data_IF_153142119658
#
_entry.id   IF_153142119658
#
_cell.length_a   1.000
_cell.length_b   1.000
_cell.length_c   1.000
_cell.angle_alpha   90.00
_cell.angle_beta   90.00
_cell.angle_gamma   90.00
#
_symmetry.space_group_name_H-M   'P 1'
#
loop_
_entity.id
_entity.type
_entity.pdbx_description
1 polymer ?
#
# COMPACT_ATOMS: atom_id res chain seq x y z
N UNK A 1 -8.79 0.45 -14.87
CA UNK A 1 -8.61 -0.87 -14.48
C UNK A 1 -6.79 0.45 -13.53
N UNK A 2 -7.25 -0.38 -12.17
CA UNK A 2 -5.55 -0.09 -11.15
C UNK A 2 -5.04 -1.04 -10.45
N UNK A 3 -3.91 -1.86 -9.91
CA UNK A 3 -2.88 -2.10 -10.04
C UNK A 3 -2.13 -1.10 -9.69
N UNK A 4 -2.45 -0.42 -8.81
CA UNK A 4 -1.52 -0.16 -7.68
C UNK A 4 -1.28 -1.36 -7.06
N UNK A 5 -0.48 -2.22 -7.19
CA UNK A 5 -0.72 -3.67 -6.34
C UNK A 5 -0.27 -3.24 -4.82
N UNK A 6 -1.57 -2.99 -4.01
CA UNK A 6 -1.24 -2.74 -2.49
C UNK A 6 -1.34 -4.10 -1.99
N UNK A 7 0.00 -4.70 -2.57
CA UNK A 7 1.16 -5.30 -1.11
C UNK A 7 2.57 -4.83 -1.72
N UNK A 8 2.53 -3.51 -0.91
CA UNK A 8 3.69 -3.14 -1.11
C UNK A 8 4.62 -3.30 -0.37
N UNK A 9 5.38 -3.01 -0.18
CA UNK A 9 6.98 -3.49 1.23
C UNK A 9 6.71 -2.00 1.59
N UNK A 10 6.82 -2.12 3.32
CA UNK A 10 7.52 -1.19 3.40
C UNK A 10 8.36 -1.36 4.83
N UNK A 11 8.90 0.11 5.22
CA UNK A 11 9.40 0.23 6.97
C UNK A 11 8.77 0.58 7.77
N UNK A 12 9.46 0.42 9.00
CA UNK A 12 8.79 1.52 10.02
C UNK A 12 8.86 3.05 10.25
N UNK A 13 8.62 3.56 9.08
CA UNK A 13 8.75 4.45 8.62
C UNK A 13 7.58 4.87 8.07
N UNK A 14 6.95 4.20 7.14
CA UNK A 14 6.05 4.19 6.21
C UNK A 14 6.17 4.15 4.79
N UNK A 15 7.84 4.65 4.35
CA UNK A 15 8.62 5.39 3.69
C UNK A 15 8.43 4.83 2.23
N UNK A 16 8.91 3.69 2.48
CA UNK A 16 9.51 2.76 1.10
C UNK A 16 8.90 1.65 0.28
N UNK A 17 7.47 1.90 -0.33
CA UNK A 17 7.18 0.98 -0.99
C UNK A 17 6.48 1.55 -2.50
N UNK A 18 7.00 0.96 -3.69
CA UNK A 18 5.82 0.57 -4.66
C UNK A 18 6.70 -0.33 -5.23
N UNK A 19 6.39 -1.45 -5.80
CA UNK A 19 7.00 -2.14 -7.26
C UNK A 19 6.65 -1.38 -8.23
N UNK A 20 5.77 -0.29 -8.23
CA UNK A 20 5.56 0.49 -9.75
C UNK A 20 6.77 1.52 -10.00
N UNK A 21 7.09 1.66 -9.26
CA UNK A 21 8.39 3.00 -8.90
C UNK A 21 7.56 4.27 -9.08
N UNK A 22 6.32 4.50 -8.77
CA UNK A 22 5.52 5.86 -7.84
C UNK A 22 5.68 5.62 -5.98
N UNK A 23 6.21 6.52 -5.69
CA UNK A 23 6.30 7.18 -4.21
C UNK A 23 4.97 7.09 -3.73
N UNK A 24 4.87 6.17 -2.40
CA UNK A 24 3.86 6.82 -1.61
C UNK A 24 3.22 7.69 -1.08
N UNK A 25 4.31 8.92 -0.87
CA UNK A 25 3.16 10.21 -0.55
C UNK A 25 3.21 10.73 -2.42
N UNK A 26 2.88 10.13 -3.60
CA UNK A 26 1.77 10.79 -4.49
C UNK A 26 0.90 10.14 -4.77
N UNK A 27 0.31 9.11 -3.32
CA UNK A 27 -0.84 8.26 -2.96
C UNK A 27 -1.88 9.37 -1.88
N UNK A 28 -3.18 9.57 -1.99
CA UNK A 28 -3.92 9.70 -1.03
C UNK A 28 -4.00 8.54 0.26
N UNK A 29 -3.41 8.32 0.90
CA UNK A 29 -3.15 7.64 1.96
C UNK A 29 -3.04 8.07 2.95
N UNK A 30 -4.16 7.65 4.21
CA UNK A 30 -4.28 8.12 5.21
C UNK A 30 -4.12 6.83 6.28
N UNK A 31 -3.13 6.66 7.49
CA UNK A 31 -2.68 5.62 8.17
C UNK A 31 -4.10 5.66 9.29
N UNK A 32 -4.20 4.12 9.96
CA UNK A 32 -5.27 3.62 10.93
C UNK A 32 -4.62 4.74 12.23
N UNK A 33 -5.21 5.35 13.16
CA UNK A 33 -4.57 5.69 14.67
C UNK A 33 -3.56 4.58 15.03
N UNK A 34 -2.51 5.03 14.88
CA UNK A 34 -1.35 3.98 15.58
C UNK A 34 -0.10 3.37 14.59
N UNK A 35 -0.56 3.51 13.52
CA UNK A 35 0.09 2.89 12.12
C UNK A 35 1.03 4.27 11.65
N UNK A 36 2.55 3.45 11.17
CA UNK A 36 2.76 2.39 11.18
C UNK A 36 3.96 1.73 12.17
N UNK A 37 3.48 0.93 13.27
CA UNK A 37 3.84 0.18 14.28
C UNK A 37 4.87 -0.59 14.40
N UNK A 38 4.90 -1.72 13.13
CA UNK A 38 5.32 -2.40 12.77
C UNK A 38 5.93 -3.67 13.94
N UNK A 39 4.46 -4.13 14.30
CA UNK A 39 4.41 -5.22 14.98
C UNK A 39 5.28 -6.25 15.19
N UNK A 40 6.15 -6.60 16.16
CA UNK A 40 7.10 -7.84 16.46
C UNK A 40 8.27 -7.24 15.52
N UNK A 41 8.48 -6.47 14.72
CA UNK A 41 9.42 -6.28 13.75
C UNK A 41 8.75 -7.13 12.59
N UNK A 42 7.92 -7.88 12.52
CA UNK A 42 7.27 -8.34 11.55
C UNK A 42 6.34 -7.94 10.43
N UNK A 43 6.16 -6.67 10.39
CA UNK A 43 4.84 -6.17 9.30
C UNK A 43 5.58 -5.27 8.59
N UNK A 44 5.09 -5.66 7.13
CA UNK A 44 6.20 -4.80 6.28
C UNK A 44 5.23 -4.75 5.00
N UNK A 45 3.80 -4.84 5.02
CA UNK A 45 3.17 -5.18 3.97
C UNK A 45 1.90 -3.89 4.23
N UNK A 46 1.89 -3.07 3.50
CA UNK A 46 1.34 -1.87 3.60
C UNK A 46 -0.06 -2.90 2.85
N UNK A 47 -1.10 -2.41 3.81
CA UNK A 47 -2.43 -2.84 3.70
C UNK A 47 -3.62 -1.73 3.80
N UNK A 48 -5.21 -1.76 3.01
CA UNK A 48 -6.29 -1.02 2.72
C UNK A 48 -7.34 -1.57 3.61
N UNK A 49 -7.15 -1.13 5.13
CA UNK A 49 -8.34 -1.73 5.43
C UNK A 49 -9.87 -0.83 5.22
N UNK A 50 -10.44 -1.48 4.42
CA UNK A 50 -12.35 -1.37 4.20
C UNK A 50 -12.50 -1.07 5.57
N UNK A 51 -12.82 -1.56 6.78
CA UNK A 51 -13.34 -1.59 7.60
C UNK A 51 -12.94 0.16 8.40
N UNK A 52 -11.94 0.46 8.01
CA UNK A 52 -11.58 1.89 8.62
C UNK A 52 -11.74 2.90 7.13
N UNK A 53 -12.80 3.24 6.81
CA UNK A 53 -12.84 4.15 5.96
C UNK A 53 -12.07 3.87 4.61
N UNK A 54 -11.27 2.99 4.57
CA UNK A 54 -9.80 2.77 2.97
C UNK A 54 -8.59 3.70 3.53
N UNK A 55 -8.27 3.61 5.02
CA UNK A 55 -7.08 4.08 5.47
C UNK A 55 -5.94 2.65 5.20
N UNK A 56 -5.12 2.60 5.93
CA UNK A 56 -3.88 1.40 5.43
C UNK A 56 -3.61 1.57 7.37
N UNK A 57 -2.83 0.19 7.10
CA UNK A 57 -1.78 -0.22 7.64
C UNK A 57 -0.94 -1.39 7.54
N UNK A 58 0.61 -1.24 8.31
CA UNK A 58 1.83 -2.32 7.61
C UNK A 58 0.89 -3.34 8.66
N UNK A 59 1.34 -4.62 8.10
CA UNK A 59 0.74 -6.11 8.44
C UNK A 59 1.77 -7.06 7.61
N UNK A 60 1.51 -8.41 8.28
CA UNK A 60 2.57 -9.58 7.66
C UNK A 60 2.71 -9.42 6.40
N UNK A 61 3.64 -9.81 6.00
CA UNK A 61 3.42 -10.14 4.28
C UNK A 61 3.07 -11.47 4.18
N UNK A 62 2.93 -12.25 5.03
CA UNK A 62 2.64 -13.87 4.51
C UNK A 62 1.04 -13.98 4.45
N UNK A 63 0.34 -13.06 4.78
CA UNK A 63 -0.83 -13.05 4.70
C UNK A 63 -2.10 -12.22 3.84
N UNK A 64 -3.18 -13.58 3.38
CA UNK A 64 -3.86 -13.69 2.73
C UNK A 64 -4.93 -11.98 2.09
N UNK A 65 -4.33 -10.96 1.49
CA UNK A 65 -5.30 -9.80 1.39
C UNK A 65 -5.83 -10.41 0.01
N UNK A 66 -7.15 -9.64 -0.27
CA UNK A 66 -7.48 -8.64 -1.64
C UNK A 66 -6.58 -8.10 -1.62
N UNK A 67 -6.30 -7.68 -3.44
CA UNK A 67 -5.78 -6.80 -3.94
C UNK A 67 -6.20 -6.19 -5.59
N UNK A 68 -5.65 -4.82 -5.95
CA UNK A 68 -6.20 -4.23 -7.13
C UNK A 68 -5.77 -4.61 -8.44
N UNK A 69 -6.23 -4.62 -9.60
CA UNK A 69 -5.53 -4.46 -11.04
C UNK A 69 -5.20 -3.43 -12.22
N UNK A 70 -4.33 -3.04 -12.98
CA UNK A 70 -4.03 -2.41 -13.73
C UNK A 70 -3.91 -2.16 -14.89
N UNK A 71 -3.45 -0.55 -15.85
CA UNK A 71 -2.67 -0.11 -16.23
C UNK A 71 -3.07 1.71 -16.20
N UNK A 72 -2.25 2.59 -15.80
CA UNK A 72 -2.02 4.02 -16.12
C UNK A 72 -2.45 4.30 -17.38
N UNK A 73 -3.47 5.16 -17.52
CA UNK A 73 -4.02 5.32 -18.87
C UNK A 73 -3.03 6.12 -20.01
N UNK A 74 -2.35 5.30 -21.15
CA UNK A 74 -1.68 5.62 -21.78
C UNK A 74 -2.66 6.12 -22.85
N UNK A 75 -1.64 7.54 -23.14
CA UNK A 75 -2.52 8.42 -24.00
C UNK A 75 -1.99 8.12 -25.19
N UNK A 76 -2.77 7.18 -26.09
CA UNK A 76 -1.83 7.19 -27.93
C UNK A 76 -1.76 8.68 -27.87
N UNK A 77 -0.33 8.79 -28.71
CA UNK A 77 0.15 9.86 -29.25
C UNK A 77 0.29 9.39 -30.63
N UNK A 78 -0.24 10.31 -31.90
CA UNK A 78 -0.92 10.38 -32.93
C UNK A 78 -0.44 11.60 -33.39
#
# INVERSE_FOLDING_TARGET
MYEYTFNGRVDALGVNAVHARVPLLELPLEWVPGEPDNYLNSESCLVMLTQSNGTVGDLMCSDVFPYVCYKKKSTLVN
#
